data_IF_634917629406
#
_entry.id   IF_634917629406
#
_cell.length_a   1.000
_cell.length_b   1.000
_cell.length_c   1.000
_cell.angle_alpha   90.00
_cell.angle_beta   90.00
_cell.angle_gamma   90.00
#
_symmetry.space_group_name_H-M   'P 1'
#
loop_
_entity.id
_entity.type
_entity.pdbx_description
1 polymer ?
#
# COMPACT_ATOMS: atom_id res chain seq x y z
N UNK A 1 5.20 -17.12 15.07
CA UNK A 1 3.92 -17.13 14.24
C UNK A 1 4.35 -18.31 12.75
N UNK A 2 4.39 -19.17 12.47
CA UNK A 2 4.79 -19.52 10.98
C UNK A 2 4.19 -19.33 10.18
N UNK A 3 5.05 -18.90 9.00
CA UNK A 3 4.31 -18.88 7.38
C UNK A 3 2.85 -19.02 7.43
N UNK A 4 2.44 -20.34 7.61
CA UNK A 4 0.89 -21.27 7.24
C UNK A 4 0.06 -20.23 8.28
N UNK A 5 0.54 -20.15 9.52
CA UNK A 5 -0.53 -19.29 10.03
C UNK A 5 -1.23 -17.76 9.58
N UNK A 6 0.19 -17.13 9.16
CA UNK A 6 -0.28 -15.64 8.48
C UNK A 6 -1.29 -15.99 6.68
N UNK A 7 -0.51 -16.93 5.93
CA UNK A 7 -1.93 -17.41 4.95
C UNK A 7 -2.51 -18.24 5.30
N UNK A 8 -3.18 -18.94 6.33
CA UNK A 8 -4.19 -19.24 7.12
C UNK A 8 -5.35 -17.99 7.20
N UNK A 9 -4.84 -17.01 7.56
CA UNK A 9 -5.54 -15.88 7.79
C UNK A 9 -6.04 -15.41 6.52
N UNK A 10 -4.88 -15.17 5.36
CA UNK A 10 -5.45 -14.83 3.96
C UNK A 10 -6.53 -15.82 3.12
N UNK A 11 -6.27 -16.71 3.54
CA UNK A 11 -7.37 -18.26 3.08
C UNK A 11 -8.54 -17.96 3.63
N UNK A 12 -8.39 -17.23 4.99
CA UNK A 12 -9.93 -16.83 5.40
C UNK A 12 -10.96 -15.58 4.89
N UNK A 13 -10.09 -15.43 4.05
CA UNK A 13 -10.66 -14.12 3.18
C UNK A 13 -10.70 -14.32 1.83
N UNK A 14 -10.51 -15.59 1.16
CA UNK A 14 -10.42 -16.05 -0.14
C UNK A 14 -11.96 -15.67 -0.90
N UNK A 15 -13.22 -15.77 -0.35
CA UNK A 15 -14.68 -15.61 -0.80
C UNK A 15 -14.43 -14.12 -0.96
N UNK A 16 -13.40 -13.33 -0.55
CA UNK A 16 -13.15 -11.60 -1.04
C UNK A 16 -12.41 -11.32 -1.69
N UNK A 17 -11.48 -12.36 -2.05
CA UNK A 17 -10.30 -12.06 -3.30
C UNK A 17 -9.25 -12.67 -3.37
N UNK A 18 -8.53 -12.43 -3.91
CA UNK A 18 -7.56 -13.61 -4.58
C UNK A 18 -6.31 -13.35 -4.35
N UNK A 19 -5.37 -14.51 -4.00
CA UNK A 19 -3.87 -14.18 -3.89
C UNK A 19 -3.06 -13.47 -4.80
N UNK A 20 -2.96 -12.55 -5.02
CA UNK A 20 -2.01 -11.77 -5.85
C UNK A 20 -0.23 -11.96 -6.10
N UNK A 21 0.26 -11.76 -5.22
CA UNK A 21 1.73 -11.97 -4.58
C UNK A 21 1.98 -12.23 -3.43
N UNK A 22 3.18 -13.37 -3.14
CA UNK A 22 3.56 -13.74 -1.47
C UNK A 22 5.16 -13.62 -1.64
N UNK A 23 5.59 -13.25 -0.47
CA UNK A 23 7.08 -13.53 -0.02
C UNK A 23 8.12 -13.12 1.00
N UNK A 24 9.21 -13.55 0.60
CA UNK A 24 10.04 -13.09 1.65
C UNK A 24 11.26 -12.00 0.94
N UNK A 25 11.55 -11.08 1.88
CA UNK A 25 12.77 -9.86 2.21
C UNK A 25 13.16 -9.75 3.41
N UNK A 26 14.63 -9.05 3.08
CA UNK A 26 15.38 -9.39 4.18
C UNK A 26 15.96 -10.35 4.66
N UNK A 27 16.12 -11.45 3.70
CA UNK A 27 16.96 -12.58 3.98
C UNK A 27 16.30 -13.64 5.01
N UNK A 28 14.48 -13.53 4.41
CA UNK A 28 13.84 -14.35 5.07
C UNK A 28 12.61 -13.64 6.17
N UNK A 29 13.51 -12.64 6.82
CA UNK A 29 13.01 -12.06 7.93
C UNK A 29 11.72 -11.74 8.43
N UNK A 30 10.90 -10.83 6.68
CA UNK A 30 10.13 -10.28 7.03
C UNK A 30 9.30 -10.91 5.85
N UNK A 31 8.01 -11.47 5.89
CA UNK A 31 7.47 -12.26 5.57
C UNK A 31 6.03 -11.74 5.09
N UNK A 32 5.53 -11.60 3.78
CA UNK A 32 4.26 -11.15 3.45
C UNK A 32 3.22 -11.71 2.00
N UNK A 33 2.12 -11.40 2.61
CA UNK A 33 1.16 -11.67 1.63
C UNK A 33 0.31 -10.21 0.65
N UNK A 34 -0.26 -10.65 -0.50
CA UNK A 34 -1.06 -9.75 -0.77
C UNK A 34 -1.65 -10.29 -1.25
N UNK A 35 -3.21 -10.03 -0.94
CA UNK A 35 -4.28 -10.36 -1.68
C UNK A 35 -5.09 -9.47 -2.81
N UNK A 36 -5.70 -9.23 -4.02
CA UNK A 36 -6.37 -8.44 -4.65
C UNK A 36 -7.75 -8.58 -4.10
N UNK A 37 -8.47 -7.27 -3.87
CA UNK A 37 -9.98 -7.45 -3.51
C UNK A 37 -10.95 -7.56 -4.48
N UNK A 38 -11.43 -8.01 -4.58
CA UNK A 38 -13.21 -8.10 -5.98
C UNK A 38 -13.62 -6.90 -6.26
N UNK A 39 -13.29 -5.88 -5.20
CA UNK A 39 -13.77 -4.69 -6.05
C UNK A 39 -12.53 -3.48 -6.53
N UNK A 40 -12.57 -3.20 -7.65
CA UNK A 40 -12.11 -2.42 -7.84
C UNK A 40 -12.43 -0.52 -7.58
N UNK A 41 -11.93 0.51 -7.72
CA UNK A 41 -12.13 1.70 -7.57
C UNK A 41 -12.26 1.99 -8.92
N UNK A 42 -13.11 3.03 -9.63
CA UNK A 42 -13.28 3.27 -10.97
C UNK A 42 -13.15 4.74 -11.22
N UNK A 43 -12.09 5.57 -11.43
CA UNK A 43 -11.92 7.01 -11.93
C UNK A 43 -12.43 7.03 -13.14
N UNK A 44 -13.74 7.32 -13.44
CA UNK A 44 -13.88 8.17 -14.52
C UNK A 44 -14.54 9.10 -14.65
N UNK A 45 -14.34 10.54 -14.21
CA UNK A 45 -15.00 11.58 -14.39
C UNK A 45 -15.08 12.34 -15.98
N UNK A 46 -14.63 11.98 -16.86
CA UNK A 46 -14.36 12.56 -18.39
C UNK A 46 -14.09 11.51 -19.07
N UNK A 47 -14.82 9.73 -18.99
CA UNK A 47 -15.05 8.90 -19.76
C UNK A 47 -13.45 8.08 -20.17
N UNK A 48 -12.47 8.61 -19.58
CA UNK A 48 -11.25 7.92 -19.39
C UNK A 48 -10.63 6.65 -18.21
N UNK A 49 -11.62 5.53 -18.43
CA UNK A 49 -11.90 5.02 -17.23
C UNK A 49 -10.17 4.50 -16.93
N UNK A 50 -10.26 4.90 -15.46
CA UNK A 50 -8.96 4.38 -15.01
C UNK A 50 -9.40 3.81 -13.63
N UNK A 51 -8.70 2.60 -13.53
CA UNK A 51 -8.88 1.53 -12.83
C UNK A 51 -8.07 1.42 -11.37
N UNK A 52 -8.12 1.49 -10.72
CA UNK A 52 -7.43 1.04 -9.34
C UNK A 52 -7.53 0.29 -8.85
N UNK A 53 -7.00 -0.99 -8.66
CA UNK A 53 -6.98 -2.49 -7.70
C UNK A 53 -6.69 -2.10 -6.34
N UNK A 54 -7.01 -2.78 -5.75
CA UNK A 54 -6.75 -2.71 -4.11
C UNK A 54 -6.64 -3.56 -3.73
N UNK A 55 -5.24 -3.88 -2.76
CA UNK A 55 -5.14 -5.26 -2.10
C UNK A 55 -4.96 -5.19 -0.54
N UNK A 56 -5.37 -6.18 -0.13
CA UNK A 56 -5.15 -6.27 1.40
C UNK A 56 -3.59 -6.70 1.68
N UNK A 57 -2.76 -6.06 2.31
CA UNK A 57 -1.58 -6.73 2.32
C UNK A 57 -1.28 -7.32 3.91
N UNK A 58 -1.15 -8.57 3.90
CA UNK A 58 -0.85 -9.08 5.43
C UNK A 58 0.49 -9.28 5.07
N UNK A 59 0.88 -9.14 6.66
CA UNK A 59 2.44 -9.37 7.01
C UNK A 59 3.14 -9.45 8.27
N UNK A 60 4.39 -9.84 8.13
CA UNK A 60 5.00 -10.29 9.89
C UNK A 60 6.36 -10.37 9.79
N UNK A 61 6.92 -10.16 10.90
CA UNK A 61 8.70 -10.43 10.84
C UNK A 61 8.71 -11.85 12.13
N UNK A 62 10.07 -12.37 11.76
CA UNK A 62 9.93 -13.98 12.22
C UNK A 62 11.02 -13.14 13.59
N UNK A 63 11.69 -12.05 13.60
CA UNK A 63 12.46 -11.47 14.24
C UNK A 63 12.35 -10.33 15.72
N UNK A 64 10.51 -10.65 15.52
CA UNK A 64 9.65 -9.52 15.93
C UNK A 64 9.78 -7.92 15.77
N UNK A 65 10.49 -7.89 14.76
CA UNK A 65 10.29 -6.12 14.03
C UNK A 65 9.15 -5.71 13.43
N UNK A 66 8.29 -6.43 13.42
CA UNK A 66 6.85 -5.89 12.61
C UNK A 66 5.79 -7.08 13.89
N UNK A 67 4.90 -6.22 13.78
CA UNK A 67 3.25 -6.91 14.54
C UNK A 67 2.74 -8.02 13.14
N UNK A 68 1.57 -8.41 13.28
CA UNK A 68 0.73 -9.28 12.38
C UNK A 68 0.34 -8.37 11.99
N UNK A 69 0.36 -7.87 10.83
CA UNK A 69 -0.77 -6.59 10.32
C UNK A 69 -1.30 -7.03 9.11
N UNK A 70 -2.66 -6.41 8.90
CA UNK A 70 -3.21 -6.15 7.64
C UNK A 70 -3.56 -4.59 6.88
N UNK A 71 -2.95 -4.12 6.19
CA UNK A 71 -3.34 -2.85 5.45
C UNK A 71 -3.05 -3.02 4.32
N UNK A 72 -4.24 -2.39 4.14
CA UNK A 72 -4.94 -2.11 2.89
C UNK A 72 -4.06 -0.64 1.47
N UNK A 73 -3.88 -0.95 0.90
CA UNK A 73 -3.00 -0.35 -0.10
C UNK A 73 -3.38 -0.58 -1.67
N UNK A 74 -3.86 0.80 -2.22
CA UNK A 74 -3.08 0.48 -3.65
C UNK A 74 -2.16 -0.30 -4.87
N UNK A 75 -1.56 -0.22 -4.13
CA UNK A 75 -0.12 -0.39 -4.48
C UNK A 75 0.39 -2.48 -4.20
N UNK A 76 0.49 -2.97 -5.61
CA UNK A 76 1.13 -4.08 -5.72
C UNK A 76 2.63 -4.61 -5.22
N UNK A 77 2.50 -5.10 -4.37
CA UNK A 77 3.26 -5.62 -3.58
C UNK A 77 4.29 -6.68 -4.24
N UNK A 78 5.44 -6.06 -4.74
CA UNK A 78 6.07 -7.27 -4.95
C UNK A 78 7.39 -7.39 -4.86
N UNK A 79 8.33 -6.36 -4.20
CA UNK A 79 10.05 -6.06 -3.97
C UNK A 79 9.57 -5.47 -2.44
N UNK A 80 10.78 -5.21 -1.75
CA UNK A 80 11.15 -4.87 -0.94
C UNK A 80 10.80 -3.08 -0.68
N UNK A 81 10.56 -2.05 -2.11
CA UNK A 81 10.32 -1.06 -2.51
C UNK A 81 9.23 -0.74 -2.44
N UNK A 82 8.45 -1.64 -2.82
CA UNK A 82 6.40 -1.65 -3.03
C UNK A 82 5.98 -1.54 -1.48
N UNK A 83 6.79 -2.98 -1.02
CA UNK A 83 6.43 -3.06 0.57
C UNK A 83 6.27 -2.13 1.01
N UNK A 84 7.67 -1.03 1.05
CA UNK A 84 7.55 -0.21 1.89
C UNK A 84 6.64 1.26 1.60
N UNK A 85 6.95 0.95 -0.01
CA UNK A 85 5.21 1.86 0.02
C UNK A 85 4.44 1.67 0.47
N UNK A 86 4.10 0.80 0.30
CA UNK A 86 2.45 -0.10 0.64
C UNK A 86 2.80 0.74 2.30
N UNK A 87 3.49 0.39 3.08
CA UNK A 87 3.45 0.22 4.66
C UNK A 87 3.55 1.81 4.84
N UNK A 88 4.31 2.55 4.14
CA UNK A 88 4.35 3.81 4.25
C UNK A 88 2.99 4.84 3.79
N UNK A 89 2.21 4.11 3.02
CA UNK A 89 0.99 4.90 2.13
C UNK A 89 -0.49 4.69 3.37
N UNK A 90 -0.01 3.02 3.88
CA UNK A 90 -0.93 2.72 4.37
C UNK A 90 -1.74 3.68 6.02
N UNK A 91 -2.30 4.15 5.84
CA UNK A 91 -3.15 5.36 6.35
C UNK A 91 -4.32 4.58 7.28
N UNK A 92 -4.66 2.83 6.60
CA UNK A 92 -5.87 1.87 7.67
C UNK A 92 -4.74 0.80 7.75
N UNK A 93 -4.78 0.39 9.25
CA UNK A 93 -3.88 -0.79 9.26
C UNK A 93 -4.63 -1.43 10.76
N UNK A 94 -4.64 -2.87 10.52
CA UNK A 94 -5.36 -3.35 11.31
C UNK A 94 -3.65 -4.31 12.25
N UNK A 95 -3.85 -4.45 13.50
CA UNK A 95 -2.89 -5.38 13.92
C UNK A 95 -3.39 -5.83 14.99
N UNK A 96 -2.91 -7.41 14.93
CA UNK A 96 -3.34 -8.65 15.93
C UNK A 96 -2.07 -9.18 16.27
N UNK A 97 -2.57 -9.75 17.79
CA UNK A 97 -1.65 -10.91 18.41
C UNK A 97 -1.83 -12.23 18.12
N UNK A 98 -1.27 -13.02 17.94
CA UNK A 98 -1.46 -14.15 18.36
C UNK A 98 -2.74 -15.23 18.67
N UNK A 99 -3.37 -15.22 18.16
CA UNK A 99 -4.84 -15.88 18.47
C UNK A 99 -5.00 -17.57 17.97
N UNK A 100 -4.98 -18.36 18.94
CA UNK A 100 -4.44 -19.75 19.03
C UNK A 100 -5.86 -20.81 18.28
N UNK A 101 -7.10 -19.50 17.80
CA UNK A 101 -8.03 -20.58 17.61
C UNK A 101 -8.46 -20.20 16.21
N UNK A 102 -9.25 -20.47 15.50
CA UNK A 102 -9.48 -20.86 14.58
C UNK A 102 -10.69 -19.49 14.28
N UNK A 103 -11.87 -19.46 15.17
CA UNK A 103 -12.46 -18.27 15.46
C UNK A 103 -12.22 -16.79 15.53
N UNK A 104 -11.07 -16.97 16.24
CA UNK A 104 -10.17 -15.65 16.53
C UNK A 104 -9.71 -15.16 14.96
N UNK A 105 -8.83 -16.25 14.26
CA UNK A 105 -8.43 -16.00 12.90
C UNK A 105 -9.60 -15.35 11.86
N UNK A 106 -10.81 -15.90 11.95
CA UNK A 106 -12.08 -15.39 11.22
C UNK A 106 -12.62 -13.88 11.42
N UNK A 107 -12.57 -13.56 12.83
CA UNK A 107 -13.03 -12.43 13.35
C UNK A 107 -12.01 -11.40 13.11
N UNK A 108 -11.10 -11.79 13.04
CA UNK A 108 -9.81 -10.50 12.71
C UNK A 108 -9.83 -10.44 11.36
N UNK A 109 -9.78 -11.46 10.37
CA UNK A 109 -9.89 -11.51 9.10
C UNK A 109 -11.63 -10.30 8.94
N UNK A 110 -12.63 -10.76 9.35
CA UNK A 110 -13.84 -10.15 9.18
C UNK A 110 -13.13 -8.08 9.30
N UNK A 111 -12.55 -8.08 10.80
CA UNK A 111 -12.59 -6.60 10.95
C UNK A 111 -11.71 -6.01 9.84
N UNK A 112 -10.38 -6.91 9.51
CA UNK A 112 -9.41 -6.31 8.17
C UNK A 112 -10.20 -6.05 6.90
N UNK A 113 -11.32 -6.65 6.49
CA UNK A 113 -12.02 -6.25 5.92
C UNK A 113 -13.20 -5.12 5.43
N UNK A 114 -13.35 -5.11 6.93
CA UNK A 114 -14.30 -3.80 7.41
C UNK A 114 -13.19 -2.80 7.17
N UNK A 115 -11.65 -2.78 7.72
CA UNK A 115 -11.18 -1.75 7.30
C UNK A 115 -10.93 -1.76 5.67
N UNK A 116 -10.74 -2.53 5.10
CA UNK A 116 -10.65 -2.08 3.67
C UNK A 116 -11.84 -1.59 3.00
N UNK A 117 -12.72 -2.19 3.43
CA UNK A 117 -14.50 -1.25 2.33
C UNK A 117 -14.24 0.32 2.94
N UNK A 118 -13.89 0.68 4.38
CA UNK A 118 -14.06 1.92 4.29
C UNK A 118 -12.47 2.25 4.15
N UNK A 119 -11.69 2.28 3.97
CA UNK A 119 -10.59 2.42 3.00
C UNK A 119 -11.10 3.21 1.42
N UNK A 120 -11.45 1.87 1.15
CA UNK A 120 -11.49 1.80 -1.06
C UNK A 120 -13.01 3.32 -0.35
N UNK A 121 -13.75 3.51 -0.15
CA UNK A 121 -14.69 3.97 -0.17
C UNK A 121 -14.31 5.60 0.55
N UNK A 122 -13.27 6.24 1.01
CA UNK A 122 -12.90 7.06 1.15
C UNK A 122 -11.69 7.44 0.50
N UNK A 123 -10.94 6.45 -0.26
CA UNK A 123 -10.20 7.13 -1.39
C UNK A 123 -10.83 7.52 -3.12
N UNK A 124 -12.18 6.40 -3.11
CA UNK A 124 -12.95 6.83 -3.81
C UNK A 124 -13.33 8.36 -4.17
N UNK A 125 -13.71 8.63 -2.96
CA UNK A 125 -14.53 10.30 -2.65
C UNK A 125 -13.05 11.05 -2.83
N UNK A 126 -11.90 10.72 -2.17
CA UNK A 126 -10.86 12.03 -2.36
C UNK A 126 -10.05 11.41 -3.46
N UNK A 127 -10.25 10.25 -4.45
CA UNK A 127 -9.29 10.31 -5.82
C UNK A 127 -10.35 11.42 -6.71
N UNK A 128 -11.86 11.10 -6.67
CA UNK A 128 -12.96 11.45 -7.79
C UNK A 128 -12.51 12.96 -7.36
N UNK A 129 -12.08 13.68 -6.11
CA UNK A 129 -12.21 15.43 -6.12
C UNK A 129 -10.67 15.51 -6.58
N UNK A 130 -9.65 14.93 -6.55
CA UNK A 130 -8.24 15.07 -6.55
C UNK A 130 -8.76 15.31 -8.74
N UNK A 131 -9.28 14.14 -8.92
CA UNK A 131 -9.24 14.43 -10.35
C UNK A 131 -10.33 15.87 -11.10
N UNK A 132 -10.93 16.26 -10.43
CA UNK A 132 -11.71 17.32 -10.75
C UNK A 132 -10.95 18.93 -10.70
N UNK A 133 -9.57 18.43 -10.00
CA UNK A 133 -8.42 19.80 -9.40
C UNK A 133 -7.35 20.01 -11.41
N UNK A 134 -8.19 20.92 -11.52
CA UNK A 134 -6.65 21.02 -12.97
C UNK A 134 -5.53 21.83 -12.25
N UNK A 135 -4.55 20.72 -12.40
CA UNK A 135 -2.78 21.53 -12.29
C UNK A 135 -2.10 22.01 -13.02
N UNK A 136 -1.78 23.55 -13.20
CA UNK A 136 -1.02 24.06 -13.66
C UNK A 136 0.63 24.18 -13.48
N UNK A 137 1.74 24.23 -14.21
CA UNK A 137 2.52 23.95 -13.99
C UNK A 137 3.25 24.34 -12.98
N UNK A 138 3.17 25.39 -12.18
CA UNK A 138 3.41 26.22 -11.23
C UNK A 138 2.82 25.06 -10.13
N UNK A 139 1.51 24.28 -9.89
CA UNK A 139 1.42 23.22 -8.86
C UNK A 139 1.99 22.44 -8.89
N UNK A 140 2.30 21.91 -10.17
CA UNK A 140 2.76 20.81 -10.24
C UNK A 140 4.11 20.71 -9.59
N UNK A 141 4.93 21.34 -10.08
CA UNK A 141 6.25 22.17 -9.64
C UNK A 141 6.32 22.73 -7.79
N UNK A 142 4.98 22.91 -7.40
CA UNK A 142 5.06 22.60 -5.90
C UNK A 142 4.74 21.84 -5.48
N UNK A 143 3.95 21.09 -5.96
CA UNK A 143 3.87 19.18 -5.48
C UNK A 143 5.30 18.15 -5.99
N UNK A 144 6.16 18.61 -6.69
CA UNK A 144 7.09 18.02 -7.01
C UNK A 144 8.25 18.14 -5.27
N UNK A 145 7.87 19.66 -5.48
CA UNK A 145 8.98 20.09 -4.46
C UNK A 145 8.74 19.66 -3.00
N UNK A 146 7.54 19.81 -2.33
CA UNK A 146 7.09 19.01 -1.35
C UNK A 146 7.01 17.69 -1.61
N UNK A 147 6.62 16.65 -2.20
CA UNK A 147 7.65 15.57 -2.51
C UNK A 147 8.66 15.08 -2.42
N UNK A 148 9.53 15.95 -3.02
CA UNK A 148 11.13 15.59 -3.06
C UNK A 148 11.82 16.90 -2.45
N UNK A 149 11.57 17.36 -1.51
CA UNK A 149 12.35 18.42 -1.11
C UNK A 149 13.76 18.98 -1.43
N UNK A 150 14.21 20.11 -2.12
CA UNK A 150 15.73 20.16 -2.19
C UNK A 150 16.79 19.71 -0.76
N UNK A 151 17.47 19.01 -1.38
CA UNK A 151 18.45 18.74 -0.11
C UNK A 151 19.29 20.00 -0.13
N UNK A 152 20.17 19.73 1.53
CA UNK A 152 21.17 20.89 1.34
C UNK A 152 22.13 20.66 0.85
N UNK A 153 22.94 22.11 0.67
CA UNK A 153 24.25 21.99 -0.71
C UNK A 153 24.97 21.36 -0.28
N UNK A 154 25.38 20.87 1.01
CA UNK A 154 26.80 19.91 1.55
C UNK A 154 26.35 18.74 1.44
N UNK A 155 25.37 18.29 1.16
CA UNK A 155 25.51 16.24 1.18
C UNK A 155 26.22 15.91 -0.19
N UNK A 156 27.34 15.56 -0.15
CA UNK A 156 27.87 14.93 -1.23
C UNK A 156 26.83 14.47 -2.12
N UNK A 157 27.18 14.78 -3.35
CA UNK A 157 26.38 13.93 -4.48
C UNK A 157 24.62 13.96 -4.44
N UNK A 158 24.10 14.26 -3.22
CA UNK A 158 22.51 14.18 -3.01
C UNK A 158 21.94 15.37 -3.80
N UNK A 159 22.47 16.08 -4.18
CA UNK A 159 21.89 17.59 -4.78
C UNK A 159 22.07 17.55 -6.59
N UNK A 160 22.47 16.84 -7.03
CA UNK A 160 22.92 15.85 -8.32
C UNK A 160 22.15 14.69 -8.82
N UNK A 161 21.74 14.10 -7.54
CA UNK A 161 20.71 12.74 -7.74
C UNK A 161 19.22 13.62 -7.72
N UNK A 162 18.97 14.95 -6.91
CA UNK A 162 18.03 15.76 -6.58
C UNK A 162 17.69 16.11 -7.79
N UNK A 163 18.39 16.92 -9.17
CA UNK A 163 18.27 17.73 -9.69
C UNK A 163 18.11 16.94 -10.92
N UNK A 164 18.93 15.55 -10.85
CA UNK A 164 18.47 14.44 -12.38
C UNK A 164 16.70 14.11 -11.90
N UNK A 165 16.89 13.76 -10.41
CA UNK A 165 15.25 12.94 -10.57
C UNK A 165 14.23 14.17 -10.80
N UNK A 166 14.65 15.67 -10.62
CA UNK A 166 13.70 16.44 -10.64
C UNK A 166 13.49 16.68 -12.25
N UNK A 167 14.41 17.01 -13.34
CA UNK A 167 14.27 16.55 -14.55
C UNK A 167 14.00 15.78 -15.30
N UNK A 168 13.64 14.82 -14.71
CA UNK A 168 13.26 13.39 -15.13
C UNK A 168 11.54 13.58 -15.22
N UNK A 169 11.23 14.17 -14.06
CA UNK A 169 9.74 14.70 -13.48
C UNK A 169 9.41 15.56 -14.23
N UNK A 170 9.76 16.40 -15.03
CA UNK A 170 9.11 17.56 -15.76
C UNK A 170 9.20 17.01 -17.14
N UNK A 171 9.74 15.73 -17.70
CA UNK A 171 9.96 15.17 -19.11
C UNK A 171 8.57 14.77 -19.06
N UNK A 172 7.93 14.50 -18.12
CA UNK A 172 6.32 13.71 -18.23
C UNK A 172 4.97 14.64 -18.35
#
# INVERSE_FOLDING_TARGET
MQNEELFAFGDALLDSGRWETAGSIKNGTVVFGSLALDREIVLDPTGVTDRVNTYLLVHTSHDGSLAIQASVTPTRVVCQNTLTAALNAAKQTYKWRHTSSAEGRIEDARQALGVAHKFMDAFEVEAANLYKVAVNDKMFNDILLAAYPKPEKDAKGSFKKWESKIDQLNEI
#
